data_IF_774304440203
#
_entry.id   IF_774304440203
#
_cell.length_a   1.000
_cell.length_b   1.000
_cell.length_c   1.000
_cell.angle_alpha   90.00
_cell.angle_beta   90.00
_cell.angle_gamma   90.00
#
_symmetry.space_group_name_H-M   'P 1'
#
loop_
_entity.id
_entity.type
_entity.pdbx_description
1 polymer ?
#
# COMPACT_ATOMS: atom_id res chain seq x y z
N UNK A 1 -6.50 12.24 14.39
CA UNK A 1 -6.47 12.13 12.82
C UNK A 1 -5.84 11.10 12.27
N UNK A 2 -4.69 10.91 12.39
CA UNK A 2 -4.30 9.87 11.26
C UNK A 2 -4.53 8.38 11.66
N UNK A 3 -4.71 8.44 12.81
CA UNK A 3 -5.55 6.52 13.15
C UNK A 3 -7.14 6.61 12.66
N UNK A 4 -7.78 8.25 12.42
CA UNK A 4 -9.14 7.99 12.25
C UNK A 4 -9.32 7.46 10.55
N UNK A 5 -8.06 8.10 10.22
CA UNK A 5 -8.04 7.93 8.47
C UNK A 5 -7.45 6.92 7.97
N UNK A 6 -6.43 6.28 9.08
CA UNK A 6 -6.61 4.72 8.65
C UNK A 6 -6.97 3.82 8.52
N UNK A 7 -8.37 3.75 9.81
CA UNK A 7 -9.66 3.06 9.64
C UNK A 7 -10.35 3.56 9.02
N UNK A 8 -10.67 4.52 8.20
CA UNK A 8 -11.60 4.81 6.73
C UNK A 8 -10.74 4.29 5.65
N UNK A 9 -9.65 4.06 5.77
CA UNK A 9 -8.86 3.84 4.30
C UNK A 9 -9.03 2.10 4.20
N UNK A 10 -9.17 1.97 5.32
CA UNK A 10 -9.45 0.10 5.40
C UNK A 10 -7.96 -0.44 6.21
N UNK A 11 -7.21 0.08 6.81
CA UNK A 11 -5.57 -0.45 7.47
C UNK A 11 -6.81 -1.16 8.35
N UNK A 12 -6.00 -2.67 8.55
CA UNK A 12 -6.16 -3.59 9.33
C UNK A 12 -5.66 -3.67 10.39
N UNK A 13 -4.37 -3.51 10.86
CA UNK A 13 -3.20 -3.66 11.66
C UNK A 13 -2.49 -2.35 11.80
N UNK A 14 -1.87 -1.94 13.21
CA UNK A 14 -1.42 -0.88 13.32
C UNK A 14 -0.24 -1.37 14.76
N UNK A 15 0.72 -0.82 14.43
CA UNK A 15 2.01 -1.26 15.65
C UNK A 15 2.52 0.86 15.53
N UNK A 16 2.73 0.11 17.10
CA UNK A 16 2.75 1.70 17.11
C UNK A 16 4.40 1.58 17.87
N UNK A 17 5.24 2.75 17.29
CA UNK A 17 6.46 3.31 17.98
C UNK A 17 6.71 5.04 19.00
N UNK A 18 6.67 4.78 20.12
CA UNK A 18 6.73 5.59 20.71
C UNK A 18 8.14 6.34 21.38
N UNK A 19 8.48 7.32 20.05
CA UNK A 19 9.33 7.95 19.74
C UNK A 19 9.54 8.70 21.08
N UNK A 20 11.38 8.87 21.06
CA UNK A 20 11.75 10.31 22.05
C UNK A 20 11.81 10.30 23.68
N UNK A 21 11.83 8.61 23.69
CA UNK A 21 11.91 8.30 24.88
C UNK A 21 13.23 9.07 25.89
N UNK A 22 14.66 9.26 24.81
CA UNK A 22 15.19 10.01 25.67
C UNK A 22 15.55 11.47 25.79
N UNK A 23 13.95 12.07 25.35
CA UNK A 23 14.02 13.00 26.10
C UNK A 23 13.16 13.27 27.32
N UNK A 24 13.23 12.04 27.65
CA UNK A 24 12.54 12.11 29.37
C UNK A 24 13.58 11.79 30.37
N UNK A 25 13.38 12.57 31.49
CA UNK A 25 14.50 12.27 32.43
C UNK A 25 14.28 10.56 32.54
N UNK A 26 16.26 10.34 33.47
CA UNK A 26 15.81 9.22 33.38
C UNK A 26 15.16 8.83 35.09
N UNK A 27 14.88 9.00 35.75
CA UNK A 27 13.58 9.03 37.20
C UNK A 27 12.67 9.05 36.62
N UNK A 28 11.96 9.33 35.55
CA UNK A 28 10.73 9.50 35.10
C UNK A 28 10.01 9.35 33.88
N UNK A 29 11.24 7.87 33.27
CA UNK A 29 11.15 7.75 31.68
C UNK A 29 10.28 6.54 31.64
N UNK A 30 10.20 5.54 33.08
CA UNK A 30 9.02 4.38 32.59
C UNK A 30 7.65 4.86 33.02
N UNK A 31 7.82 5.67 34.17
CA UNK A 31 6.49 5.94 34.37
C UNK A 31 5.68 7.39 33.07
N UNK A 32 6.62 8.00 32.80
CA UNK A 32 5.87 8.63 31.67
C UNK A 32 5.42 7.74 30.54
N UNK A 33 6.46 6.87 30.09
CA UNK A 33 5.68 5.87 28.54
C UNK A 33 4.89 5.25 29.19
N UNK A 34 4.58 4.78 30.69
CA UNK A 34 3.04 3.88 30.59
C UNK A 34 2.04 4.68 30.46
N UNK A 35 1.68 5.99 30.77
CA UNK A 35 0.75 7.14 30.99
C UNK A 35 0.69 7.35 29.31
N UNK A 36 1.90 7.56 29.00
CA UNK A 36 1.60 7.04 27.19
C UNK A 36 1.02 6.46 26.18
N UNK A 37 1.71 5.22 26.82
CA UNK A 37 1.21 4.23 26.35
C UNK A 37 -0.25 3.79 26.81
N UNK A 38 -0.66 4.26 27.82
CA UNK A 38 -2.17 3.91 28.44
C UNK A 38 -3.16 4.82 27.41
N UNK A 39 -2.79 5.72 27.10
CA UNK A 39 -3.37 7.36 26.11
C UNK A 39 -3.77 6.72 24.62
N UNK A 40 -2.86 5.70 24.04
CA UNK A 40 -2.46 5.36 22.72
C UNK A 40 -3.15 4.38 22.69
N UNK A 41 -3.60 3.45 23.83
CA UNK A 41 -3.72 1.99 23.79
C UNK A 41 -5.60 2.71 23.44
N UNK A 42 -6.13 3.46 24.82
CA UNK A 42 -7.17 4.31 24.70
C UNK A 42 -7.97 4.94 23.26
N UNK A 43 -6.76 5.60 22.53
CA UNK A 43 -7.30 6.14 21.32
C UNK A 43 -7.19 5.63 20.44
N UNK A 44 -6.73 4.23 20.65
CA UNK A 44 -6.69 2.83 19.08
C UNK A 44 -8.12 2.32 19.25
N UNK A 45 -8.70 2.23 21.07
CA UNK A 45 -9.85 1.63 21.00
C UNK A 45 -10.95 2.76 21.01
N UNK A 46 -11.13 3.78 20.91
CA UNK A 46 -11.53 4.98 20.25
C UNK A 46 -11.67 4.97 19.01
N UNK A 47 -11.35 4.61 18.04
CA UNK A 47 -11.17 4.41 16.76
C UNK A 47 -10.94 3.22 16.04
N UNK A 48 -12.05 1.84 17.30
CA UNK A 48 -11.99 1.02 16.89
C UNK A 48 -10.83 -0.07 16.07
N UNK A 49 -9.58 0.30 16.70
CA UNK A 49 -8.39 -0.68 16.43
C UNK A 49 -8.40 -1.98 17.76
N UNK A 50 -7.63 -2.54 17.86
CA UNK A 50 -7.24 -3.34 18.85
C UNK A 50 -6.02 -3.01 19.95
N UNK A 51 -6.18 -1.59 20.54
CA UNK A 51 -5.43 -1.31 21.42
C UNK A 51 -5.04 -1.92 22.28
N UNK A 52 -5.62 -2.86 22.75
CA UNK A 52 -5.25 -3.55 24.07
C UNK A 52 -4.21 -4.92 23.44
N UNK A 53 -4.24 -5.68 22.44
CA UNK A 53 -3.15 -6.43 22.07
C UNK A 53 -2.28 -5.45 20.74
N UNK A 54 -2.55 -4.43 20.28
CA UNK A 54 -1.54 -3.33 19.45
C UNK A 54 -0.13 -3.50 19.93
N UNK A 55 0.80 -3.99 19.31
CA UNK A 55 2.51 -3.56 20.01
C UNK A 55 2.60 -2.52 20.27
N UNK A 56 3.17 -1.87 21.11
CA UNK A 56 3.88 -0.45 21.62
C UNK A 56 5.09 -0.31 21.69
N UNK A 57 5.98 -0.33 21.11
CA UNK A 57 7.56 -0.45 21.26
C UNK A 57 8.10 1.46 21.39
N UNK A 58 8.62 1.59 22.83
CA UNK A 58 9.33 2.99 22.78
C UNK A 58 10.87 2.49 22.74
N UNK A 59 11.02 3.89 21.78
CA UNK A 59 12.68 3.79 21.76
C UNK A 59 12.74 5.57 21.19
N UNK A 60 14.20 5.19 20.51
CA UNK A 60 14.52 7.02 20.11
C UNK A 60 14.77 6.49 18.99
N UNK A 61 14.44 6.77 17.68
CA UNK A 61 14.94 6.83 16.57
C UNK A 61 16.23 7.42 15.96
N UNK A 62 16.63 8.81 17.12
CA UNK A 62 17.80 9.58 16.58
C UNK A 62 18.72 8.88 17.49
N UNK A 63 18.89 8.14 18.54
CA UNK A 63 20.18 7.40 19.66
C UNK A 63 19.80 6.20 18.51
N UNK A 64 19.31 5.60 17.84
CA UNK A 64 19.48 4.49 17.04
C UNK A 64 20.11 4.99 16.00
N UNK A 65 19.88 5.81 15.19
CA UNK A 65 20.73 6.69 13.86
C UNK A 65 22.36 6.78 14.42
N UNK A 66 22.13 7.29 15.42
CA UNK A 66 23.75 8.02 16.39
C UNK A 66 24.36 6.57 16.75
N UNK A 67 24.01 5.60 16.32
CA UNK A 67 24.78 4.15 16.72
C UNK A 67 24.79 3.76 18.23
N UNK A 68 23.55 4.08 19.13
CA UNK A 68 23.35 3.54 20.31
C UNK A 68 23.02 2.39 20.41
N UNK A 69 23.49 0.92 20.70
CA UNK A 69 23.08 -0.22 20.88
C UNK A 69 21.41 -0.18 21.18
N UNK A 70 21.53 0.38 22.55
CA UNK A 70 20.44 -0.23 22.82
C UNK A 70 18.63 0.37 22.33
N UNK A 71 19.61 1.44 21.59
CA UNK A 71 18.26 2.23 20.96
C UNK A 71 18.05 1.16 19.56
N UNK A 72 19.13 0.92 18.63
CA UNK A 72 19.24 0.01 17.32
C UNK A 72 18.25 -1.13 17.79
N UNK A 73 18.90 -1.96 19.31
CA UNK A 73 17.56 -3.37 19.65
C UNK A 73 16.19 -2.91 19.33
N UNK A 74 15.77 -1.54 20.16
CA UNK A 74 14.35 -0.97 19.67
C UNK A 74 13.84 -0.94 18.64
N UNK A 75 14.72 -0.71 17.51
CA UNK A 75 13.90 -0.54 15.93
C UNK A 75 14.01 -1.95 15.63
N UNK A 76 15.05 -3.20 16.19
CA UNK A 76 14.49 -4.42 15.14
C UNK A 76 13.63 -5.13 16.58
N UNK A 77 13.39 -4.27 17.53
CA UNK A 77 12.17 -4.77 17.95
C UNK A 77 10.56 -4.77 17.71
N UNK A 78 11.37 -3.30 17.25
CA UNK A 78 9.55 -2.64 16.59
C UNK A 78 9.47 -3.81 14.86
N UNK A 79 10.40 -3.87 14.38
CA UNK A 79 10.36 -4.93 13.43
C UNK A 79 10.53 -6.03 13.14
N UNK A 80 10.31 -6.91 14.46
CA UNK A 80 9.64 -8.06 14.78
C UNK A 80 8.68 -7.93 15.24
N UNK A 81 8.04 -7.07 15.89
CA UNK A 81 6.30 -6.48 16.01
C UNK A 81 5.74 -6.58 15.00
N UNK A 82 6.33 -5.70 13.86
CA UNK A 82 5.90 -5.63 12.19
C UNK A 82 5.74 -7.34 12.07
N UNK A 83 6.66 -7.91 11.94
CA UNK A 83 7.07 -9.08 11.25
C UNK A 83 5.48 -10.58 11.86
N UNK A 84 5.65 -10.20 12.82
CA UNK A 84 4.85 -10.87 13.92
C UNK A 84 3.62 -10.65 14.30
N UNK A 85 3.07 -9.31 13.87
CA UNK A 85 1.77 -9.19 14.15
C UNK A 85 0.57 -8.51 12.96
N UNK A 86 1.66 -7.91 11.80
CA UNK A 86 0.73 -7.78 10.68
C UNK A 86 1.24 -9.17 10.11
N UNK A 87 -0.25 -9.64 9.56
CA UNK A 87 -0.69 -11.06 9.26
C UNK A 87 0.25 -10.41 7.29
N UNK A 88 0.41 -11.70 7.01
CA UNK A 88 1.06 -11.33 5.19
C UNK A 88 -0.55 -11.04 4.46
N UNK A 89 -0.41 -10.46 4.02
CA UNK A 89 -1.70 -10.17 3.04
C UNK A 89 -1.57 -11.21 1.75
N UNK A 90 -2.69 -11.81 2.16
CA UNK A 90 -2.80 -12.87 1.01
C UNK A 90 -2.88 -12.09 -0.36
N UNK A 91 -2.09 -12.48 -1.04
CA UNK A 91 -1.95 -12.25 -2.28
C UNK A 91 -2.73 -12.75 -3.51
N UNK A 92 -4.15 -12.21 -3.69
CA UNK A 92 -5.24 -12.66 -4.71
C UNK A 92 -4.69 -12.81 -6.04
N UNK A 93 -3.15 -13.84 -6.11
CA UNK A 93 -2.93 -14.55 -7.03
C UNK A 93 -3.89 -15.11 -7.89
N UNK A 94 -4.62 -16.04 -7.75
CA UNK A 94 -5.46 -16.64 -8.43
C UNK A 94 -6.87 -15.80 -9.19
N UNK A 95 -7.15 -14.83 -8.50
CA UNK A 95 -8.16 -14.01 -9.28
C UNK A 95 -7.80 -13.62 -10.51
N UNK A 96 -8.61 -13.21 -11.77
CA UNK A 96 -8.02 -12.48 -12.85
C UNK A 96 -7.32 -11.55 -12.56
N UNK A 97 -6.09 -11.29 -13.56
CA UNK A 97 -5.43 -10.45 -13.35
C UNK A 97 -5.80 -8.91 -13.79
N UNK A 98 -5.46 -7.65 -12.78
CA UNK A 98 -5.95 -6.44 -12.84
C UNK A 98 -5.00 -5.90 -12.31
N UNK A 99 -4.40 -4.74 -12.74
CA UNK A 99 -3.35 -3.64 -12.82
C UNK A 99 -4.19 -2.41 -12.98
N UNK A 100 -4.32 -1.10 -11.44
CA UNK A 100 -5.04 -0.16 -11.78
C UNK A 100 -3.32 0.67 -12.23
N UNK A 101 -4.10 1.60 -13.71
CA UNK A 101 -3.15 2.41 -14.18
C UNK A 101 -2.93 3.64 -13.24
N UNK A 102 -1.59 4.64 -13.04
CA UNK A 102 -0.96 5.19 -11.98
C UNK A 102 -0.76 6.24 -12.67
N UNK A 103 0.44 5.75 -13.52
CA UNK A 103 0.71 6.63 -14.89
C UNK A 103 1.28 6.12 -16.19
N UNK A 104 1.63 6.75 -16.82
CA UNK A 104 1.78 6.60 -17.91
C UNK A 104 2.81 7.08 -19.06
N UNK A 105 4.17 6.40 -19.17
CA UNK A 105 5.39 6.79 -20.36
C UNK A 105 4.88 6.13 -21.44
N UNK A 106 5.76 6.82 -22.30
CA UNK A 106 6.11 6.51 -23.71
C UNK A 106 7.71 6.41 -24.16
N UNK A 107 8.45 5.52 -24.28
CA UNK A 107 9.65 4.81 -24.13
C UNK A 107 10.12 5.65 -25.51
N UNK A 108 10.86 6.22 -26.14
CA UNK A 108 11.15 6.30 -27.37
C UNK A 108 12.15 4.92 -27.77
N UNK A 109 11.52 4.39 -29.04
CA UNK A 109 12.16 3.37 -29.59
C UNK A 109 11.58 1.84 -28.73
N UNK A 110 10.49 1.86 -28.73
CA UNK A 110 9.96 0.76 -27.46
C UNK A 110 8.48 0.72 -27.17
N UNK A 111 7.95 2.28 -27.37
CA UNK A 111 6.60 2.03 -26.85
C UNK A 111 5.75 2.76 -25.74
N UNK A 112 4.99 2.45 -25.30
CA UNK A 112 4.05 3.26 -23.93
C UNK A 112 4.15 1.99 -23.35
N UNK A 113 4.37 2.37 -21.70
CA UNK A 113 4.63 1.61 -20.42
C UNK A 113 3.38 2.52 -19.95
N UNK A 114 2.82 1.50 -19.12
CA UNK A 114 1.62 2.11 -18.29
C UNK A 114 2.36 0.82 -16.65
N UNK A 115 2.08 2.35 -15.59
CA UNK A 115 2.84 2.00 -14.41
C UNK A 115 1.38 2.05 -13.16
N UNK A 116 1.77 1.46 -12.65
CA UNK A 116 0.91 1.36 -10.93
C UNK A 116 0.83 -0.24 -10.45
N UNK A 117 0.44 -0.66 -9.49
CA UNK A 117 0.13 -1.55 -8.80
C UNK A 117 -0.59 -2.76 -8.88
N UNK A 118 -0.60 -3.83 -9.07
CA UNK A 118 -1.26 -4.86 -9.68
C UNK A 118 -2.25 -4.88 -8.29
N UNK A 119 -3.20 -4.93 -8.27
CA UNK A 119 -4.41 -5.37 -7.63
C UNK A 119 -4.40 -7.14 -7.37
N UNK A 120 -4.76 -7.82 -8.34
CA UNK A 120 -4.95 -8.84 -8.42
C UNK A 120 -4.77 -9.90 -9.61
N UNK A 121 -4.28 -11.46 -9.48
CA UNK A 121 -4.09 -12.08 -10.35
C UNK A 121 -2.59 -11.69 -10.68
N UNK A 122 -1.89 -12.75 -11.48
CA UNK A 122 -1.02 -12.81 -12.16
C UNK A 122 -0.76 -12.87 -13.78
N UNK A 123 0.29 -12.12 -14.44
CA UNK A 123 0.14 -11.66 -15.55
C UNK A 123 1.54 -12.34 -15.94
N UNK A 124 1.70 -12.92 -16.71
CA UNK A 124 2.67 -13.47 -18.03
C UNK A 124 3.12 -12.92 -18.64
N UNK A 125 4.29 -12.72 -18.83
CA UNK A 125 5.00 -11.72 -20.48
C UNK A 125 4.39 -12.06 -21.68
N UNK A 126 3.72 -11.42 -22.23
CA UNK A 126 3.27 -11.72 -23.86
C UNK A 126 1.87 -12.82 -23.66
N UNK A 127 1.39 -12.23 -22.31
CA UNK A 127 -0.12 -12.34 -22.19
C UNK A 127 -0.89 -11.00 -22.67
N UNK A 128 -2.18 -11.34 -23.52
CA UNK A 128 -2.96 -10.27 -23.66
C UNK A 128 -3.72 -9.35 -22.37
N UNK A 129 -3.99 -8.42 -22.94
CA UNK A 129 -4.57 -7.58 -21.86
C UNK A 129 -6.07 -6.81 -22.48
N UNK A 130 -6.71 -6.22 -21.55
CA UNK A 130 -7.48 -4.91 -21.96
C UNK A 130 -7.28 -3.88 -21.25
N UNK A 131 -7.41 -2.73 -21.87
CA UNK A 131 -7.28 -1.42 -21.47
C UNK A 131 -8.96 -1.43 -21.08
N UNK A 132 -9.34 -0.89 -19.90
CA UNK A 132 -10.88 -1.08 -19.19
C UNK A 132 -11.14 0.56 -18.82
N UNK A 133 -11.93 1.02 -19.15
CA UNK A 133 -12.76 2.51 -18.26
C UNK A 133 -12.33 3.49 -19.16
N UNK A 134 -13.36 4.67 -18.90
CA UNK A 134 -12.74 6.02 -19.16
C UNK A 134 -13.09 6.18 -21.07
N UNK A 135 -12.63 5.36 -21.89
CA UNK A 135 -12.27 5.22 -22.94
C UNK A 135 -13.11 3.57 -23.54
N UNK A 136 -13.37 3.58 -25.00
CA UNK A 136 -13.85 1.96 -25.47
C UNK A 136 -12.93 0.83 -25.06
N UNK A 137 -12.82 0.58 -24.74
CA UNK A 137 -11.87 -0.71 -23.93
C UNK A 137 -11.45 -1.49 -25.64
N UNK A 138 -9.98 -1.66 -25.73
CA UNK A 138 -8.96 -1.77 -26.33
C UNK A 138 -8.00 -3.30 -25.78
N UNK A 139 -7.96 -4.13 -26.82
CA UNK A 139 -6.90 -5.17 -26.62
C UNK A 139 -5.40 -4.69 -26.63
N UNK A 140 -4.83 -5.52 -26.09
CA UNK A 140 -3.04 -5.18 -26.21
C UNK A 140 -2.34 -6.69 -25.94
N UNK A 141 -1.18 -6.86 -25.75
CA UNK A 141 0.00 -7.32 -25.86
C UNK A 141 0.57 -6.84 -24.71
N UNK A 142 0.93 -7.47 -23.50
CA UNK A 142 2.27 -6.84 -22.97
C UNK A 142 3.79 -7.63 -23.33
N UNK A 143 4.32 -6.50 -23.71
CA UNK A 143 5.53 -7.15 -24.30
C UNK A 143 6.69 -6.79 -23.70
N UNK A 144 6.77 -6.36 -22.64
CA UNK A 144 7.54 -6.37 -21.39
C UNK A 144 7.26 -5.81 -19.76
N UNK A 145 7.74 -6.31 -18.82
CA UNK A 145 7.94 -6.89 -17.83
C UNK A 145 8.58 -6.08 -16.73
N UNK A 146 8.49 -4.99 -16.05
CA UNK A 146 9.27 -3.91 -15.58
C UNK A 146 9.37 -3.85 -14.00
N UNK A 147 10.23 -3.93 -12.79
CA UNK A 147 9.75 -3.44 -11.60
C UNK A 147 11.48 -3.43 -11.43
N UNK A 148 11.59 -1.76 -10.65
CA UNK A 148 12.59 -1.38 -10.50
C UNK A 148 13.65 -1.75 -11.10
N UNK A 149 13.93 -1.50 -12.58
CA UNK A 149 14.85 -1.45 -13.93
C UNK A 149 15.14 -2.74 -13.87
N UNK A 150 14.37 -4.13 -13.00
CA UNK A 150 14.94 -5.13 -13.55
C UNK A 150 13.52 -5.52 -14.11
N UNK A 151 13.87 -6.77 -15.38
CA UNK A 151 13.01 -7.23 -16.38
C UNK A 151 12.43 -8.42 -15.72
N UNK A 152 10.98 -8.61 -14.99
CA UNK A 152 10.41 -10.11 -14.83
C UNK A 152 9.47 -10.88 -16.03
N UNK A 153 9.27 -11.70 -15.77
CA UNK A 153 8.96 -12.79 -16.46
C UNK A 153 7.37 -12.95 -16.46
N UNK A 154 6.96 -12.24 -15.08
CA UNK A 154 5.29 -12.35 -14.77
C UNK A 154 5.39 -10.90 -13.80
N UNK A 155 4.39 -10.25 -13.98
CA UNK A 155 3.83 -9.59 -12.88
C UNK A 155 2.70 -9.99 -12.14
N UNK A 156 2.92 -10.12 -10.33
CA UNK A 156 2.00 -10.75 -9.64
C UNK A 156 0.86 -9.59 -8.49
N UNK A 157 0.26 -9.74 -7.99
CA UNK A 157 -0.61 -9.21 -6.98
C UNK A 157 -0.04 -8.51 -6.01
N UNK A 158 -0.15 -7.30 -5.58
CA UNK A 158 0.91 -6.11 -4.62
C UNK A 158 2.10 -5.82 -5.65
N UNK A 159 2.84 -6.20 -6.72
CA UNK A 159 3.89 -5.64 -6.83
C UNK A 159 3.47 -4.35 -7.85
N UNK A 160 4.27 -3.30 -7.29
CA UNK A 160 4.45 -2.28 -8.70
C UNK A 160 5.08 -2.28 -9.48
N UNK A 161 4.72 -2.38 -10.77
CA UNK A 161 5.43 -2.40 -12.14
C UNK A 161 4.67 -1.71 -13.42
N UNK A 162 6.14 -1.42 -13.79
CA UNK A 162 5.97 -1.37 -15.51
C UNK A 162 5.41 -2.41 -16.51
N UNK A 163 4.34 -2.23 -17.34
CA UNK A 163 3.78 -2.64 -18.61
C UNK A 163 4.37 -1.99 -19.51
N UNK A 164 4.86 -2.50 -20.57
CA UNK A 164 5.30 -2.23 -21.65
C UNK A 164 4.11 -2.74 -22.64
N UNK A 165 3.07 -2.05 -23.45
CA UNK A 165 1.89 -2.35 -24.27
C UNK A 165 2.80 -2.05 -25.58
N UNK A 166 1.91 -3.17 -26.54
CA UNK A 166 2.17 -3.34 -27.70
C UNK A 166 0.83 -2.54 -28.97
N UNK A 167 1.74 -1.70 -29.55
CA UNK A 167 0.74 -0.88 -30.83
C UNK A 167 -0.15 -0.06 -29.46
N UNK A 168 -0.26 0.18 -28.63
CA UNK A 168 -0.97 1.65 -28.12
C UNK A 168 0.13 2.78 -27.58
N UNK A 169 -0.86 4.29 -28.05
CA UNK A 169 0.03 5.46 -27.98
C UNK A 169 -0.74 5.91 -26.82
N UNK A 170 0.61 6.84 -26.51
CA UNK A 170 0.43 7.69 -25.39
C UNK A 170 -0.91 7.92 -25.00
N UNK A 171 -1.23 8.34 -26.02
CA UNK A 171 -3.42 9.80 -26.39
C UNK A 171 -4.28 8.64 -25.80
N UNK A 172 -4.02 6.86 -26.29
CA UNK A 172 -5.36 6.25 -25.87
C UNK A 172 -5.29 5.74 -24.53
N UNK A 173 -4.43 5.85 -23.70
CA UNK A 173 -4.38 5.30 -22.32
C UNK A 173 -3.81 6.37 -21.66
N UNK A 174 -4.76 6.23 -20.07
CA UNK A 174 -4.65 7.25 -19.44
C UNK A 174 -4.96 6.77 -17.80
N UNK A 175 -4.51 7.95 -16.46
CA UNK A 175 -4.63 7.66 -15.60
C UNK A 175 -5.99 6.96 -15.20
N UNK A 176 -6.14 6.33 -14.04
CA UNK A 176 -7.92 5.78 -13.89
C UNK A 176 -8.10 4.63 -14.83
N UNK A 177 -7.59 3.98 -15.82
CA UNK A 177 -7.93 2.73 -16.59
C UNK A 177 -7.42 2.02 -15.40
N UNK A 178 -7.93 0.74 -16.20
CA UNK A 178 -7.28 -0.15 -15.59
C UNK A 178 -6.70 -1.05 -16.65
N UNK A 179 -5.92 -2.06 -16.58
CA UNK A 179 -5.38 -2.96 -17.26
C UNK A 179 -5.68 -3.98 -16.81
N UNK A 180 -7.01 -5.08 -17.69
CA UNK A 180 -7.36 -6.79 -16.86
C UNK A 180 -6.86 -7.32 -17.89
N UNK A 181 -6.91 -8.63 -17.63
CA UNK A 181 -7.25 -10.07 -18.34
C UNK A 181 -8.52 -10.26 -18.84
N UNK A 182 -8.29 -10.63 -20.38
CA UNK A 182 -9.69 -9.86 -21.23
C UNK A 182 -11.34 -10.63 -21.01
N UNK A 183 -11.90 -9.46 -20.69
CA UNK A 183 -13.78 -10.38 -20.22
C UNK A 183 -13.77 -10.42 -19.17
N UNK A 184 -12.59 -9.96 -18.17
CA UNK A 184 -12.96 -10.18 -16.63
C UNK A 184 -13.18 -9.08 -15.86
N UNK A 185 -13.76 -7.78 -16.51
CA UNK A 185 -14.40 -6.85 -16.03
C UNK A 185 -14.41 -5.66 -16.95
N UNK A 186 -16.07 -4.93 -16.90
CA UNK A 186 -16.61 -4.14 -17.38
C UNK A 186 -16.66 -3.07 -17.01
N UNK A 187 -16.56 -1.90 -17.70
CA UNK A 187 -17.29 -0.35 -16.98
C UNK A 187 -18.27 -0.05 -17.19
N UNK A 188 -18.89 0.01 -16.28
CA UNK A 188 -19.92 0.89 -15.60
C UNK A 188 -20.34 2.32 -15.69
N UNK A 189 -21.70 2.63 -15.66
CA UNK A 189 -21.76 4.40 -15.33
C UNK A 189 -22.75 4.12 -14.51
N UNK A 190 -23.19 3.58 -13.99
CA UNK A 190 -24.55 3.43 -13.06
C UNK A 190 -24.35 2.63 -12.10
N UNK A 191 -24.56 2.73 -10.82
CA UNK A 191 -23.93 1.86 -9.67
C UNK A 191 -24.85 1.74 -8.43
N UNK A 192 -25.04 0.94 -7.70
CA UNK A 192 -25.38 1.15 -6.17
C UNK A 192 -24.42 1.59 -5.16
N UNK A 193 -24.60 2.58 -4.07
CA UNK A 193 -23.53 3.03 -3.40
C UNK A 193 -23.67 3.02 -2.13
N UNK A 194 -23.09 3.02 -1.13
CA UNK A 194 -23.28 3.71 0.53
C UNK A 194 -22.24 4.43 0.42
N UNK A 195 -22.66 6.11 0.88
CA UNK A 195 -21.60 6.62 1.14
C UNK A 195 -21.76 7.50 2.36
N UNK A 196 -20.70 7.55 3.21
CA UNK A 196 -19.95 8.41 4.48
C UNK A 196 -20.31 10.03 4.11
N UNK A 197 -20.90 10.42 4.78
CA UNK A 197 -20.71 12.34 4.96
C UNK A 197 -20.20 12.36 5.95
N UNK A 198 -19.01 13.08 6.04
CA UNK A 198 -18.29 13.53 6.94
C UNK A 198 -18.40 14.47 7.94
N UNK A 199 -18.59 14.29 9.09
CA UNK A 199 -19.08 15.57 9.92
C UNK A 199 -17.91 16.75 10.19
N UNK A 200 -18.45 18.22 10.52
CA UNK A 200 -17.29 19.25 10.35
C UNK A 200 -16.72 18.88 11.65
N UNK A 201 -16.62 18.17 12.32
CA UNK A 201 -15.51 17.67 13.39
C UNK A 201 -14.49 16.77 12.87
N UNK A 202 -14.79 16.08 11.89
CA UNK A 202 -13.99 15.55 10.44
C UNK A 202 -13.22 16.08 9.77
N UNK A 203 -14.08 17.18 8.94
CA UNK A 203 -13.00 17.80 8.23
C UNK A 203 -14.08 18.90 7.66
#
# INVERSE_FOLDING_TARGET
EHILLAKQVGVPKIVVFLNKIDMFKNDEREEMIGLVEMDIRDLLNEYKFDGDNTPVIAGSALKALQGDPVYEEKIMELMEAVDSYIEEPKRETEKPFLMAIEDVFTITGRGTVATGRVERGVLTLNEEVEIVGLKPTKKTVVTGIEMFRKNLKEAQAGDNAGLLLRGVDRSEIERGQVLAKPKTIVPHTEFEATVYVLKKEEG
#
